data_IF_678195825303
#
_entry.id   IF_678195825303
#
_cell.length_a   1.000
_cell.length_b   1.000
_cell.length_c   1.000
_cell.angle_alpha   90.00
_cell.angle_beta   90.00
_cell.angle_gamma   90.00
#
_symmetry.space_group_name_H-M   'P 1'
#
loop_
_entity.id
_entity.type
_entity.pdbx_description
1 polymer ?
#
# COMPACT_ATOMS: atom_id res chain seq x y z
N UNK A 1 -8.94 -10.92 -8.38
CA UNK A 1 -8.42 -11.28 -7.82
C UNK A 1 -7.03 -10.26 -7.27
N UNK A 2 -7.07 -9.48 -5.79
CA UNK A 2 -6.54 -8.22 -5.43
C UNK A 2 -4.94 -8.52 -5.10
N UNK A 3 -3.70 -7.78 -5.75
CA UNK A 3 -2.57 -8.10 -5.55
C UNK A 3 -1.73 -6.85 -4.66
N UNK A 4 -1.03 -6.99 -3.59
CA UNK A 4 -0.29 -5.57 -3.19
C UNK A 4 0.88 -5.85 -4.24
N UNK A 5 0.77 -4.37 -4.27
CA UNK A 5 1.31 -3.61 -5.16
C UNK A 5 2.61 -2.44 -4.81
N UNK A 6 4.17 -3.14 -4.57
CA UNK A 6 5.25 -2.20 -4.04
C UNK A 6 5.77 -1.24 -5.08
N UNK A 7 5.47 0.06 -4.81
CA UNK A 7 6.23 1.50 -6.06
C UNK A 7 7.26 2.00 -5.43
N UNK A 8 8.13 1.63 -5.59
CA UNK A 8 9.22 2.14 -5.81
C UNK A 8 9.94 2.99 -6.93
N UNK A 9 9.88 4.08 -6.45
CA UNK A 9 10.33 5.10 -7.59
C UNK A 9 10.98 6.46 -7.29
N UNK A 10 12.08 6.84 -7.99
CA UNK A 10 12.89 8.26 -7.65
C UNK A 10 12.00 9.67 -7.13
N UNK A 11 10.68 9.37 -7.69
CA UNK A 11 9.70 10.82 -7.99
C UNK A 11 8.88 11.08 -6.41
N UNK A 12 9.05 10.01 -5.50
CA UNK A 12 8.06 9.93 -4.37
C UNK A 12 9.37 10.39 -2.87
N UNK A 13 10.25 10.90 -3.38
CA UNK A 13 11.21 11.25 -1.79
C UNK A 13 11.91 10.34 -1.01
N UNK A 14 12.18 9.14 -1.88
CA UNK A 14 13.03 7.75 -1.36
C UNK A 14 11.55 6.80 -0.46
N UNK A 15 10.37 7.34 -0.21
CA UNK A 15 9.46 6.68 0.49
C UNK A 15 8.89 5.23 -0.11
N UNK A 16 8.95 4.35 0.70
CA UNK A 16 7.96 3.23 0.54
C UNK A 16 6.37 3.46 0.10
N UNK A 17 6.11 3.85 -0.80
CA UNK A 17 5.15 3.82 -1.03
C UNK A 17 4.14 2.50 -1.95
N UNK A 18 3.03 1.96 -1.43
CA UNK A 18 2.05 1.03 -1.99
C UNK A 18 1.14 1.28 -2.47
N UNK A 19 0.12 0.23 -3.48
CA UNK A 19 -1.25 0.74 -4.12
C UNK A 19 -1.75 -1.06 -4.10
N UNK A 20 -3.15 -1.57 -4.16
CA UNK A 20 -3.49 -2.50 -4.55
C UNK A 20 -3.90 -2.61 -5.87
N UNK A 21 -3.53 -3.90 -6.57
CA UNK A 21 -3.98 -4.19 -7.97
C UNK A 21 -4.90 -5.19 -8.20
N UNK A 22 -6.00 -4.65 -9.05
CA UNK A 22 -7.28 -5.72 -8.82
C UNK A 22 -6.80 -6.50 -10.53
N UNK A 23 -6.72 -7.83 -10.55
CA UNK A 23 -5.76 -8.66 -11.86
C UNK A 23 -7.13 -8.81 -12.41
N UNK A 24 -8.14 -8.86 -11.69
CA UNK A 24 -9.01 -9.46 -12.58
C UNK A 24 -10.13 -7.79 -13.84
N UNK A 25 -10.00 -6.81 -13.15
CA UNK A 25 -10.76 -5.65 -13.50
C UNK A 25 -8.88 -4.58 -14.38
N UNK A 26 -8.49 -5.53 -14.16
CA UNK A 26 -6.79 -4.96 -14.51
C UNK A 26 -6.64 -3.43 -14.34
N UNK A 27 -6.71 -3.00 -13.29
CA UNK A 27 -6.63 -1.89 -12.75
C UNK A 27 -6.41 -1.65 -11.36
N UNK A 28 -5.82 -0.57 -10.81
CA UNK A 28 -5.13 -0.09 -9.44
C UNK A 28 -6.86 0.17 -8.97
N UNK A 29 -6.71 0.05 -7.34
CA UNK A 29 -7.81 0.00 -6.64
C UNK A 29 -7.59 1.43 -5.68
N UNK A 30 -8.61 2.23 -6.17
CA UNK A 30 -8.80 4.21 -6.18
C UNK A 30 -9.70 4.05 -4.31
N UNK A 31 -9.34 4.33 -3.47
CA UNK A 31 -9.82 4.62 -2.11
C UNK A 31 -9.97 6.44 -2.17
N UNK A 32 -11.24 7.09 -2.20
CA UNK A 32 -11.31 8.29 -2.17
C UNK A 32 -10.67 9.15 -2.71
N UNK A 33 -10.22 8.67 -3.90
CA UNK A 33 -9.77 9.49 -5.20
C UNK A 33 -7.79 9.55 -5.05
N UNK A 34 -7.74 8.53 -4.19
CA UNK A 34 -6.57 8.05 -4.39
C UNK A 34 -5.69 6.65 -4.30
N UNK A 35 -5.08 6.28 -5.08
CA UNK A 35 -4.24 5.11 -5.58
C UNK A 35 -3.00 4.73 -5.01
N UNK A 36 -2.45 5.16 -4.08
CA UNK A 36 -1.01 5.03 -3.68
C UNK A 36 -0.86 5.69 -2.12
N UNK A 37 -0.12 4.76 -1.74
CA UNK A 37 -0.31 5.05 0.19
C UNK A 37 1.25 4.91 -0.19
N UNK A 38 1.55 6.03 1.14
CA UNK A 38 2.82 5.91 1.96
C UNK A 38 2.82 4.69 3.24
N UNK A 39 2.02 4.73 3.74
CA UNK A 39 1.91 3.90 5.38
C UNK A 39 0.27 3.53 5.40
N UNK A 40 0.75 2.57 6.53
CA UNK A 40 -0.98 2.05 6.52
C UNK A 40 -2.02 3.33 7.54
N UNK A 41 -1.72 4.60 7.84
CA UNK A 41 -1.97 5.55 8.43
C UNK A 41 -2.37 6.15 7.19
N UNK A 42 -1.76 6.71 6.11
CA UNK A 42 -2.08 7.06 4.75
C UNK A 42 -3.40 6.67 4.23
N UNK A 43 -3.16 5.42 4.07
CA UNK A 43 -4.86 3.87 3.95
C UNK A 43 -5.53 4.17 4.72
N UNK A 44 -5.74 4.17 5.94
CA UNK A 44 -6.82 4.25 6.57
C UNK A 44 -7.42 5.51 6.31
N UNK A 45 -6.74 7.21 6.24
CA UNK A 45 -7.25 7.86 6.18
C UNK A 45 -8.23 8.03 4.59
N UNK A 46 -7.69 7.13 3.93
CA UNK A 46 -8.62 7.17 2.12
C UNK A 46 -9.79 5.97 2.59
N UNK A 47 -9.36 4.72 3.39
CA UNK A 47 -9.99 3.56 3.05
C UNK A 47 -11.47 4.46 3.67
N UNK A 48 -12.14 4.55 2.97
CA UNK A 48 -13.69 4.38 3.60
C UNK A 48 -14.92 2.84 3.31
N UNK A 49 -15.50 2.52 4.53
CA UNK A 49 -16.71 1.50 4.60
C UNK A 49 -16.92 1.33 3.00
N UNK A 50 -17.17 2.54 2.43
CA UNK A 50 -17.73 2.35 0.92
C UNK A 50 -16.86 2.14 -0.17
N UNK A 51 -15.32 1.79 0.12
CA UNK A 51 -14.69 1.26 -0.92
C UNK A 51 -15.23 -0.19 -1.51
N UNK A 52 -15.90 -1.18 -0.61
CA UNK A 52 -16.43 -2.05 -1.13
C UNK A 52 -15.74 -3.97 -1.32
N UNK A 53 -14.65 -3.10 -0.43
CA UNK A 53 -13.20 -4.25 -0.32
C UNK A 53 -13.44 -4.68 1.50
N UNK A 54 -12.83 -5.46 1.52
CA UNK A 54 -12.62 -6.56 2.88
C UNK A 54 -11.27 -5.88 3.35
N UNK A 55 -11.35 -4.71 4.68
CA UNK A 55 -10.18 -4.10 4.96
C UNK A 55 -8.93 -5.42 5.78
N UNK A 56 -9.38 -6.23 6.61
CA UNK A 56 -8.50 -6.97 6.76
C UNK A 56 -7.85 -7.99 5.65
N UNK A 57 -8.57 -8.65 4.71
CA UNK A 57 -8.35 -8.54 3.59
C UNK A 57 -7.48 -8.16 3.00
N UNK A 58 -7.03 -6.77 2.29
CA UNK A 58 -6.15 -5.90 2.26
C UNK A 58 -5.25 -5.69 2.86
N UNK A 59 -5.18 -5.35 4.31
CA UNK A 59 -4.17 -5.50 4.99
C UNK A 59 -2.98 -6.59 5.19
N UNK A 60 -4.13 -7.81 5.40
CA UNK A 60 -3.37 -8.98 5.17
C UNK A 60 -2.56 -9.31 3.58
N UNK A 61 -2.77 -8.42 2.66
CA UNK A 61 -1.74 -8.86 1.24
C UNK A 61 -0.51 -7.79 1.85
N UNK A 62 -0.39 -7.43 2.40
CA UNK A 62 0.73 -6.18 3.04
C UNK A 62 2.31 -6.79 3.07
N UNK A 63 2.88 -7.42 2.61
CA UNK A 63 4.24 -8.37 3.20
C UNK A 63 4.41 -7.93 4.76
N UNK A 64 4.49 -8.85 5.67
CA UNK A 64 5.12 -8.28 6.87
C UNK A 64 6.01 -7.51 6.74
N UNK A 65 6.02 -6.77 7.53
CA UNK A 65 7.76 -6.25 7.66
C UNK A 65 7.54 -4.80 6.85
N UNK A 66 6.55 -4.88 5.63
CA UNK A 66 6.75 -3.90 4.66
C UNK A 66 7.19 -2.40 4.89
N UNK A 67 6.57 -1.91 6.18
CA UNK A 67 6.48 -0.52 6.63
C UNK A 67 7.80 -0.42 8.30
N UNK A 68 8.35 -2.05 8.43
CA UNK A 68 9.56 -1.85 9.21
C UNK A 68 10.60 -1.50 8.58
N UNK A 69 11.05 0.04 9.08
CA UNK A 69 11.99 0.41 8.23
C UNK A 69 13.33 -0.58 8.58
N UNK A 70 13.91 -0.61 7.41
CA UNK A 70 15.31 -1.28 7.21
C UNK A 70 16.48 -0.94 8.32
N UNK A 71 16.43 -1.04 9.86
CA UNK A 71 16.91 -1.24 10.74
C UNK A 71 18.75 -1.93 10.52
N UNK A 72 18.72 -1.44 9.78
CA UNK A 72 20.47 -1.96 9.37
C UNK A 72 21.52 -1.13 8.37
N UNK A 73 21.77 0.12 8.81
CA UNK A 73 23.19 0.46 9.09
C UNK A 73 23.65 0.46 10.26
N UNK A 74 23.85 -0.54 10.67
CA UNK A 74 25.98 -0.64 10.87
C UNK A 74 26.42 -0.07 12.24
N UNK A 75 26.52 -0.42 12.95
CA UNK A 75 27.58 -0.78 14.06
C UNK A 75 28.73 -0.76 13.55
N UNK A 76 29.55 0.41 12.88
CA UNK A 76 30.62 0.25 12.63
C UNK A 76 31.86 1.13 12.65
#
# INVERSE_FOLDING_TARGET
>A
MIRFLKITGIYLDDKKSFAFYNTVTNKLLEFDGNQVFDDLEDFDLYYTSKCGYDYDRLTGLIPLGYFSEDSNEADA
#
